data_IF_333928047202
#
_entry.id   IF_333928047202
#
_cell.length_a   1.000
_cell.length_b   1.000
_cell.length_c   1.000
_cell.angle_alpha   90.00
_cell.angle_beta   90.00
_cell.angle_gamma   90.00
#
_symmetry.space_group_name_H-M   'P 1'
#
loop_
_entity.id
_entity.type
_entity.pdbx_description
1 polymer ?
#
# COMPACT_ATOMS: atom_id res chain seq x y z
N UNK A 1 11.40 -22.13 2.89
CA UNK A 1 11.41 -20.72 2.13
C UNK A 1 10.27 -20.05 2.35
N UNK A 2 10.43 -19.23 3.30
CA UNK A 2 9.58 -18.31 4.16
C UNK A 2 9.64 -16.85 3.16
N UNK A 3 8.19 -17.17 2.63
CA UNK A 3 8.05 -16.13 1.96
C UNK A 3 8.07 -14.56 2.76
N UNK A 4 8.81 -13.93 2.53
CA UNK A 4 9.26 -12.35 3.19
C UNK A 4 8.24 -11.72 2.48
N UNK A 5 7.05 -11.53 3.65
CA UNK A 5 6.37 -10.83 3.29
C UNK A 5 6.85 -9.48 3.98
N UNK A 6 7.40 -8.74 3.02
CA UNK A 6 7.77 -7.37 3.18
C UNK A 6 7.67 -6.05 3.99
N UNK A 7 6.49 -7.09 4.82
CA UNK A 7 6.17 -5.91 5.78
C UNK A 7 6.14 -6.58 6.90
N UNK A 8 5.90 -6.24 8.24
CA UNK A 8 5.35 -6.41 9.22
C UNK A 8 4.30 -6.03 9.57
N UNK A 9 3.33 -6.92 10.35
CA UNK A 9 1.86 -6.77 10.52
C UNK A 9 1.24 -5.20 11.31
N UNK A 10 2.39 -5.17 11.74
CA UNK A 10 1.80 -3.41 12.24
C UNK A 10 2.43 -2.08 11.17
N UNK A 11 3.36 -2.24 10.40
CA UNK A 11 3.36 -1.30 9.33
C UNK A 11 2.16 -1.59 8.39
N UNK A 12 2.01 -3.10 8.16
CA UNK A 12 1.04 -3.33 7.10
C UNK A 12 -0.72 -2.72 7.87
N UNK A 13 -0.74 -1.91 8.72
CA UNK A 13 -1.82 -1.17 9.56
C UNK A 13 -2.15 0.10 8.58
N UNK A 14 -0.61 0.83 8.53
CA UNK A 14 -0.50 1.84 7.95
C UNK A 14 -0.57 1.85 6.52
N UNK A 15 -0.42 0.91 5.36
CA UNK A 15 -0.36 0.43 4.16
C UNK A 15 -1.72 0.67 3.94
N UNK A 16 -1.67 0.76 2.16
CA UNK A 16 -3.09 0.60 1.33
C UNK A 16 -3.50 -0.16 1.32
N UNK A 17 -2.96 -1.77 1.65
CA UNK A 17 -3.71 -3.15 1.51
C UNK A 17 -4.52 -3.02 3.36
N UNK A 18 -4.14 -2.67 4.29
CA UNK A 18 -4.73 -2.34 5.46
C UNK A 18 -5.92 -1.23 5.46
N UNK A 19 -5.88 -0.20 5.25
CA UNK A 19 -6.58 0.63 4.78
C UNK A 19 -7.76 0.58 3.75
N UNK A 20 -7.84 -0.28 2.78
CA UNK A 20 -8.76 -0.93 1.78
C UNK A 20 -9.57 -2.05 2.47
N UNK A 21 -8.83 -2.88 3.10
CA UNK A 21 -9.49 -3.49 4.28
C UNK A 21 -10.74 -2.86 5.13
N UNK A 22 -10.15 -1.83 5.71
CA UNK A 22 -11.19 -1.53 6.88
C UNK A 22 -12.15 -0.43 6.22
N UNK A 23 -12.30 -0.23 4.64
CA UNK A 23 -12.88 0.69 3.86
C UNK A 23 -12.80 2.21 3.92
N UNK A 24 -11.46 2.10 4.45
CA UNK A 24 -10.94 3.85 4.66
C UNK A 24 -11.13 4.54 3.40
N UNK A 25 -11.59 4.60 2.43
CA UNK A 25 -11.64 5.46 1.54
C UNK A 25 -11.31 6.72 0.94
N UNK A 26 -11.38 7.34 2.58
CA UNK A 26 -11.31 9.13 2.61
C UNK A 26 -9.45 8.87 2.69
N UNK A 27 -8.68 8.05 3.01
CA UNK A 27 -7.77 7.90 3.18
C UNK A 27 -6.59 7.26 2.42
N UNK A 28 -7.56 6.27 1.58
CA UNK A 28 -7.20 5.60 0.53
C UNK A 28 -7.08 6.93 -0.55
N UNK A 29 -8.00 7.87 -0.92
CA UNK A 29 -8.04 8.90 -2.14
C UNK A 29 -7.13 9.84 -2.01
N UNK A 30 -6.45 10.10 -0.63
CA UNK A 30 -5.82 11.29 0.08
C UNK A 30 -4.46 10.45 -0.72
N UNK A 31 -4.35 9.37 -0.19
CA UNK A 31 -2.68 8.45 -0.37
C UNK A 31 -2.41 7.92 -2.15
N UNK A 32 -3.97 7.96 -3.01
CA UNK A 32 -3.49 7.77 -4.17
C UNK A 32 -4.13 8.62 -5.21
N UNK A 33 -4.00 10.01 -4.69
CA UNK A 33 -5.16 11.52 -5.48
C UNK A 33 -3.33 11.57 -6.62
N UNK A 34 -2.13 11.03 -6.16
CA UNK A 34 -1.08 11.18 -7.11
C UNK A 34 -0.33 9.56 -7.64
N UNK A 35 -0.90 8.94 -7.67
CA UNK A 35 0.04 7.62 -7.11
C UNK A 35 1.34 7.38 -8.21
N UNK A 36 1.59 7.24 -7.33
CA UNK A 36 3.59 7.16 -8.18
C UNK A 36 3.90 6.28 -8.24
N UNK A 37 3.10 4.74 -7.56
CA UNK A 37 3.48 3.80 -6.71
C UNK A 37 2.45 2.59 -6.82
N UNK A 38 2.72 1.35 -7.04
CA UNK A 38 1.70 0.31 -7.00
C UNK A 38 2.09 -0.45 -5.57
N UNK A 39 1.06 -1.02 -5.26
CA UNK A 39 1.38 -2.17 -4.16
C UNK A 39 1.58 -3.72 -5.49
N UNK A 40 2.39 -4.16 -5.46
CA UNK A 40 2.57 -5.55 -6.27
C UNK A 40 2.16 -6.88 -5.77
N UNK A 41 1.40 -6.77 -4.32
CA UNK A 41 1.00 -7.49 -3.58
C UNK A 41 -0.56 -7.96 -3.49
N UNK A 42 -0.82 -6.34 -3.59
CA UNK A 42 -2.38 -6.05 -3.46
C UNK A 42 -2.86 -5.05 -4.41
N UNK A 43 -2.31 -4.90 -5.37
CA UNK A 43 -2.66 -3.84 -6.44
C UNK A 43 -3.02 -2.42 -5.82
N UNK A 44 -2.83 -2.08 -5.01
CA UNK A 44 -3.30 -0.89 -4.15
C UNK A 44 -2.21 0.34 -4.22
N UNK A 45 -2.93 1.79 -4.96
CA UNK A 45 -2.03 2.50 -5.65
C UNK A 45 -1.65 3.66 -4.57
N UNK A 46 -0.56 4.00 -4.50
CA UNK A 46 -0.17 5.16 -3.41
C UNK A 46 0.54 6.71 -4.22
N UNK A 47 0.37 7.33 -3.70
CA UNK A 47 1.76 8.62 -3.85
C UNK A 47 3.02 8.17 -3.56
N UNK A 48 3.40 7.65 -2.27
CA UNK A 48 4.61 6.76 -2.00
C UNK A 48 4.88 5.86 -1.70
N UNK A 49 5.89 5.01 -1.46
CA UNK A 49 5.93 3.42 -1.41
C UNK A 49 6.09 3.49 -0.28
N UNK A 50 6.06 4.46 0.75
CA UNK A 50 5.97 3.83 2.52
C UNK A 50 4.50 3.72 2.90
N UNK A 51 3.40 3.66 1.82
CA UNK A 51 2.01 3.85 2.00
C UNK A 51 1.70 2.34 1.72
N UNK A 52 2.91 1.37 0.91
CA UNK A 52 2.53 0.34 0.46
C UNK A 52 3.26 -0.76 0.83
N UNK A 53 3.05 -2.48 0.48
CA UNK A 53 3.71 -3.27 0.94
C UNK A 53 4.99 -3.68 0.31
N UNK A 54 4.33 -3.68 -0.92
CA UNK A 54 5.49 -3.99 -2.04
C UNK A 54 5.23 -3.08 -3.11
N UNK A 55 6.10 -1.83 -2.59
CA UNK A 55 5.92 -0.42 -4.15
C UNK A 55 6.64 -1.15 -5.56
N UNK A 56 5.97 -0.55 -6.29
CA UNK A 56 6.07 -0.37 -7.53
C UNK A 56 5.83 0.34 -8.49
N UNK A 57 7.24 0.84 -8.57
CA UNK A 57 7.17 2.48 -9.49
C UNK A 57 5.84 2.20 -10.84
N UNK A 58 5.08 3.45 -10.84
CA UNK A 58 4.07 3.25 -12.09
C UNK A 58 4.91 4.58 -12.63
N UNK A 59 5.67 3.88 -13.71
CA UNK A 59 6.50 4.48 -14.80
C UNK A 59 6.17 4.92 -15.78
#
# INVERSE_FOLDING_TARGET
MEEVMACNIEQHKMHMCALKAENNEECIKSLSDKPTVECSNCGAKANSPDNVCAPQQLS
#
